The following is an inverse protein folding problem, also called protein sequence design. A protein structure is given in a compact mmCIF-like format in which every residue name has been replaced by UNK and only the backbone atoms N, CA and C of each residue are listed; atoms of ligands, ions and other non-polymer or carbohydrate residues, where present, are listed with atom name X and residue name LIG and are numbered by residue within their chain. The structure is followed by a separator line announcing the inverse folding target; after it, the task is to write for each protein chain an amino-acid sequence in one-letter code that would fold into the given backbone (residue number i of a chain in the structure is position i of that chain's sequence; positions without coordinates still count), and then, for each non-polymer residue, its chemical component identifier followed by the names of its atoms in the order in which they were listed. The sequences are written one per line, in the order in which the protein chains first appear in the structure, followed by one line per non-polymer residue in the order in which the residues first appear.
data_IF_322665581525
#
_entry.id   IF_322665581525
#
_cell.length_a   1.000
_cell.length_b   1.000
_cell.length_c   1.000
_cell.angle_alpha   90.00
_cell.angle_beta   90.00
_cell.angle_gamma   90.00
#
_symmetry.space_group_name_H-M   'P 1'
#
loop_
_entity.id
_entity.type
_entity.pdbx_description
1 polymer ?
#
# COMPACT_ATOMS: atom_id res chain seq x y z
N UNK A 1 -6.95 18.39 -4.41
CA UNK A 1 -7.63 17.76 -4.07
C UNK A 1 -7.62 16.56 -2.96
N UNK A 2 -6.81 15.24 -3.14
CA UNK A 2 -6.35 14.61 -2.38
C UNK A 2 -5.79 15.05 -0.92
N UNK A 3 -4.76 15.81 -1.25
CA UNK A 3 -3.80 16.12 -0.08
C UNK A 3 -5.03 16.80 0.36
N UNK A 4 -5.92 18.01 0.25
CA UNK A 4 -6.36 18.72 1.06
C UNK A 4 -7.68 17.96 1.86
N UNK A 5 -7.64 16.71 1.42
CA UNK A 5 -8.53 15.84 2.06
C UNK A 5 -8.16 15.26 3.18
N UNK A 6 -7.13 14.90 3.23
CA UNK A 6 -5.95 13.97 4.45
C UNK A 6 -5.88 15.21 4.97
N UNK A 7 -5.14 16.51 4.79
CA UNK A 7 -4.85 18.10 5.41
C UNK A 7 -5.81 18.23 6.64
N UNK A 8 -7.72 18.03 5.99
CA UNK A 8 -8.83 18.59 6.65
C UNK A 8 -9.09 17.37 7.71
N UNK A 9 -8.64 15.67 7.69
CA UNK A 9 -8.51 14.79 8.25
C UNK A 9 -7.92 15.41 9.44
N UNK A 10 -6.50 15.59 9.01
CA UNK A 10 -5.91 15.24 10.32
C UNK A 10 -5.78 16.74 11.09
N UNK A 11 -6.10 17.51 10.36
CA UNK A 11 -6.59 18.99 11.23
C UNK A 11 -7.90 18.30 11.99
N UNK A 12 -8.73 17.65 12.01
CA UNK A 12 -10.19 17.33 12.72
C UNK A 12 -9.59 16.75 13.82
N UNK A 13 -8.86 15.74 13.70
CA UNK A 13 -8.38 14.34 14.37
C UNK A 13 -7.68 15.54 15.26
N UNK A 14 -6.46 16.55 15.24
CA UNK A 14 -5.68 17.25 15.88
C UNK A 14 -6.50 18.22 17.09
N UNK A 15 -7.47 18.63 16.48
CA UNK A 15 -8.36 19.90 16.70
C UNK A 15 -9.37 19.06 18.03
N UNK A 16 -9.30 17.63 17.94
CA UNK A 16 -9.91 17.03 19.02
C UNK A 16 -9.22 16.26 20.35
N UNK A 17 -8.14 16.99 19.79
CA UNK A 17 -6.77 16.35 20.51
C UNK A 17 -5.97 15.04 20.56
N UNK A 18 -6.51 14.48 19.05
CA UNK A 18 -5.81 12.73 18.66
C UNK A 18 -4.76 13.29 18.01
N UNK A 19 -3.85 12.69 18.52
CA UNK A 19 -2.43 12.46 17.48
C UNK A 19 -2.93 11.43 16.40
N UNK A 20 -2.90 11.48 15.05
CA UNK A 20 -3.17 11.00 14.44
C UNK A 20 -1.29 9.86 14.09
N UNK A 21 -1.43 8.79 13.60
CA UNK A 21 -0.51 7.77 12.72
C UNK A 21 -0.79 7.73 11.29
N UNK A 22 0.10 8.27 10.73
CA UNK A 22 -0.16 8.16 9.16
C UNK A 22 0.75 6.58 8.38
N UNK A 23 -0.25 5.71 8.29
CA UNK A 23 0.43 4.39 7.30
C UNK A 23 0.79 5.17 5.73
N UNK A 24 1.93 4.98 5.44
CA UNK A 24 2.57 5.44 3.86
C UNK A 24 1.87 4.14 2.80
N UNK A 25 1.81 2.80 3.25
CA UNK A 25 1.57 1.55 2.42
C UNK A 25 0.71 0.67 3.41
N UNK A 26 -0.56 0.31 2.99
CA UNK A 26 -1.15 -0.98 3.90
C UNK A 26 -1.52 -1.65 2.73
N UNK A 27 -1.00 -2.37 2.12
CA UNK A 27 -1.27 -3.68 1.39
C UNK A 27 -1.33 -3.00 -0.20
N UNK A 28 -1.86 -1.55 -0.85
CA UNK A 28 -2.59 -1.40 -1.37
C UNK A 28 -1.28 -0.85 -2.47
N UNK A 29 -1.15 -1.38 -3.93
CA UNK A 29 -0.41 -0.33 -4.48
C UNK A 29 -1.45 0.30 -5.84
N UNK A 30 -0.92 1.12 -6.49
CA UNK A 30 -1.26 1.94 -7.58
C UNK A 30 -1.47 0.68 -8.93
N UNK A 31 -2.35 0.51 -9.33
CA UNK A 31 -2.38 -0.30 -10.88
C UNK A 31 -1.34 -0.16 -11.72
N UNK A 32 -0.90 0.58 -11.55
CA UNK A 32 0.13 0.77 -13.18
C UNK A 32 1.62 0.06 -12.60
N UNK A 33 1.54 0.22 -10.93
CA UNK A 33 2.94 0.20 -10.30
C UNK A 33 2.46 -1.71 -10.57
N UNK A 34 1.63 -2.14 -10.09
CA UNK A 34 1.13 -3.48 -10.34
C UNK A 34 1.96 -4.29 -11.76
N UNK A 35 1.04 -3.44 -12.83
CA UNK A 35 1.54 -3.73 -13.89
C UNK A 35 2.69 -3.74 -14.53
N UNK A 36 4.14 -3.24 -13.50
CA UNK A 36 5.29 -3.44 -13.75
C UNK A 36 6.21 -3.79 -12.55
N UNK A 37 5.27 -5.34 -12.57
CA UNK A 37 5.50 -6.16 -11.03
C UNK A 37 5.92 -5.75 -9.61
N UNK A 38 5.57 -4.71 -9.85
CA UNK A 38 5.53 -4.19 -8.51
C UNK A 38 6.92 -4.15 -7.13
N UNK A 39 6.66 -5.27 -6.70
CA UNK A 39 7.74 -4.93 -5.26
C UNK A 39 8.96 -5.90 -6.01
N UNK A 40 8.67 -6.58 -7.31
CA UNK A 40 9.71 -7.50 -7.78
C UNK A 40 10.48 -6.93 -8.64
N UNK A 41 10.38 -5.27 -8.61
CA UNK A 41 11.25 -4.43 -9.75
C UNK A 41 12.37 -3.64 -8.30
N UNK A 42 13.25 -3.52 -8.56
CA UNK A 42 14.25 -2.67 -7.58
C UNK A 42 13.94 -0.71 -7.68
N UNK A 43 13.53 -0.78 -8.94
CA UNK A 43 12.97 0.17 -9.20
C UNK A 43 11.65 1.14 -8.30
N UNK A 44 10.95 0.14 -8.18
CA UNK A 44 10.01 0.58 -7.23
C UNK A 44 10.55 1.39 -5.82
N UNK A 45 11.50 0.41 -5.09
CA UNK A 45 12.05 1.18 -4.03
C UNK A 45 12.46 2.92 -4.46
N UNK A 46 12.65 3.66 -5.64
CA UNK A 46 13.13 4.83 -5.73
C UNK A 46 11.18 5.74 -6.32
N UNK A 47 10.28 4.69 -6.72
CA UNK A 47 9.24 5.02 -6.75
C UNK A 47 8.26 5.69 -5.60
N UNK A 48 8.41 4.51 -4.41
CA UNK A 48 8.25 4.45 -3.12
C UNK A 48 8.42 5.95 -2.68
N UNK A 49 9.93 5.52 -2.74
CA UNK A 49 11.03 6.93 -2.13
C UNK A 49 10.41 8.39 -2.54
N UNK A 50 9.99 8.59 -3.31
CA UNK A 50 9.50 9.53 -4.16
C UNK A 50 8.27 10.29 -3.95
N UNK A 51 6.64 9.15 -3.72
CA UNK A 51 5.75 9.14 -2.82
C UNK A 51 6.47 9.77 -1.43
N UNK A 52 7.21 8.70 -0.54
CA UNK A 52 7.38 9.06 0.70
C UNK A 52 7.41 10.42 0.88
N UNK A 53 8.42 10.96 -0.27
CA UNK A 53 9.12 12.29 0.04
C UNK A 53 7.95 13.32 0.10
N UNK A 54 7.20 13.55 -1.10
CA UNK A 54 5.93 14.09 -1.59
C UNK A 54 5.04 14.12 -0.93
N UNK A 55 4.81 12.75 0.26
CA UNK A 55 3.77 12.63 1.35
C UNK A 55 4.10 13.64 2.72
N UNK A 56 5.47 13.31 3.03
CA UNK A 56 5.94 13.85 4.03
C UNK A 56 5.83 15.68 4.15
N UNK A 57 7.05 15.71 2.52
CA UNK A 57 7.11 16.87 2.65
C UNK A 57 5.52 17.93 2.70
N UNK A 58 4.68 17.57 2.24
CA UNK A 58 2.88 17.63 2.04
C UNK A 58 2.48 17.98 3.17
N UNK A 59 2.80 17.23 4.42
CA UNK A 59 1.81 16.61 5.68
C UNK A 59 2.53 16.87 7.19
N UNK A 60 4.00 16.76 6.38
CA UNK A 60 4.85 16.97 7.39
C UNK A 60 5.05 17.73 8.85
N UNK A 61 3.66 18.85 8.33
CA UNK A 61 3.70 20.31 9.23
C UNK A 61 2.41 19.94 10.01
N UNK A 62 1.80 18.67 9.87
CA UNK A 62 0.52 18.39 10.27
C UNK A 62 0.46 16.78 11.30
N UNK A 63 1.75 16.49 11.03
CA UNK A 63 2.23 15.24 11.49
C UNK A 63 3.61 14.38 11.59
N UNK A 64 3.79 14.28 12.54
CA UNK A 64 4.63 13.63 13.29
C UNK A 64 5.54 12.11 13.19
N UNK A 65 3.84 11.25 13.46
CA UNK A 65 4.10 9.88 13.63
C UNK A 65 3.78 9.29 12.47
N UNK A 66 4.44 8.36 11.67
CA UNK A 66 4.48 7.49 10.33
C UNK A 66 4.98 5.77 10.87
N UNK A 67 4.45 5.36 9.77
CA UNK A 67 4.35 4.22 9.55
C UNK A 67 4.54 3.82 8.52
N UNK A 68 6.05 3.48 8.12
CA UNK A 68 6.43 3.28 6.36
C UNK A 68 5.21 2.34 5.51
N UNK A 69 5.72 0.86 5.99
CA UNK A 69 5.05 -0.35 5.46
C UNK A 69 4.22 -0.60 6.65
N UNK A 70 2.91 -1.14 6.66
CA UNK A 70 2.18 -2.11 7.42
C UNK A 70 2.62 -3.74 7.48
N UNK A 71 3.13 -3.74 8.07
CA UNK A 71 3.12 -5.64 8.05
C UNK A 71 3.87 -6.19 6.72
N UNK A 72 5.23 -5.78 6.63
CA UNK A 72 6.07 -6.05 5.34
C UNK A 72 6.11 -8.04 5.31
N UNK A 73 6.13 -8.60 6.11
CA UNK A 73 6.47 -9.91 6.41
C UNK A 73 4.57 -10.42 5.87
N UNK A 74 3.69 -10.28 6.60
CA UNK A 74 2.23 -10.68 6.17
C UNK A 74 1.98 -10.19 4.79
N UNK A 75 2.42 -9.08 4.36
CA UNK A 75 2.05 -8.79 2.71
C UNK A 75 3.20 -9.78 2.00
N UNK A 76 4.37 -10.09 2.22
CA UNK A 76 5.10 -10.19 1.58
C UNK A 76 4.84 -11.74 1.28
N UNK A 77 4.31 -12.18 1.88
CA UNK A 77 3.98 -13.97 2.65
C UNK A 77 2.20 -13.78 2.13
N UNK A 78 1.66 -12.91 2.36
CA UNK A 78 0.41 -13.56 1.49
C UNK A 78 0.11 -13.29 0.06
N UNK A 79 0.92 -12.48 -0.27
CA UNK A 79 0.69 -11.72 -1.80
C UNK A 79 1.77 -12.55 -2.87
N UNK A 80 2.72 -13.11 -2.39
CA UNK A 80 3.91 -14.26 -3.17
C UNK A 80 4.08 -14.92 -2.88
N UNK A 81 3.88 -15.51 -1.68
CA UNK A 81 4.31 -16.83 -1.35
C UNK A 81 2.71 -17.74 -1.49
N UNK A 82 2.02 -17.23 -0.87
CA UNK A 82 0.43 -18.04 -0.24
C UNK A 82 -0.45 -17.74 -1.45
N UNK A 83 -0.47 -16.94 -1.66
CA UNK A 83 -1.16 -15.82 -3.17
C UNK A 83 -2.95 -15.44 -2.22
N UNK A 84 -2.60 -15.54 -1.01
CA UNK A 84 -4.10 -14.84 -0.44
C UNK A 84 -4.30 -13.67 -1.01
N UNK A 85 -3.62 -12.18 -1.25
CA UNK A 85 -3.24 -11.01 -1.36
C UNK A 85 -2.81 -10.96 -2.38
N UNK A 86 -3.59 -9.91 -3.03
CA UNK A 86 -2.55 -9.44 -4.44
C UNK A 86 -1.62 -8.85 -4.18
N UNK A 87 -0.80 -9.07 -5.52
CA UNK A 87 -1.23 -9.42 -6.30
C UNK A 87 -1.31 -11.19 -6.79
N UNK A 88 -2.00 -11.70 -5.44
CA UNK A 88 -2.08 -13.84 -5.71
C UNK A 88 -0.69 -14.45 -6.10
N UNK A 89 0.19 -14.09 -6.10
CA UNK A 89 1.11 -14.76 -6.72
C UNK A 89 1.47 -15.60 -5.74
N UNK A 90 2.11 -17.09 -6.15
CA UNK A 90 2.18 -18.53 -5.45
C UNK A 90 3.69 -19.01 -5.66
N UNK A 91 4.59 -18.80 -5.37
CA UNK A 91 5.92 -19.78 -5.59
C UNK A 91 5.83 -21.14 -5.09
N UNK A 92 5.23 -21.53 -4.14
CA UNK A 92 4.98 -23.05 -3.64
C UNK A 92 4.57 -24.35 -5.00
N UNK A 93 3.94 -23.49 -6.09
CA UNK A 93 3.15 -24.00 -6.86
C UNK A 93 4.30 -24.82 -8.65
N UNK A 94 5.42 -24.45 -8.13
CA UNK A 94 6.73 -24.86 -9.23
C UNK A 94 6.17 -24.00 -10.40
N UNK A 95 7.35 -23.56 -11.00
CA UNK A 95 6.90 -22.59 -12.55
C UNK A 95 5.61 -22.69 -13.37
N UNK A 96 4.94 -22.34 -13.44
CA UNK A 96 4.01 -22.43 -14.85
C UNK A 96 2.63 -22.57 -14.18
N UNK A 97 1.36 -21.68 -14.13
CA UNK A 97 0.65 -21.24 -15.45
C UNK A 97 -0.39 -20.59 -14.76
N UNK A 98 -1.03 -19.55 -15.90
CA UNK A 98 -2.16 -18.56 -15.20
C UNK A 98 -3.15 -19.30 -15.24
N UNK A 99 -3.76 -18.49 -13.92
CA UNK A 99 -5.34 -19.29 -13.60
C UNK A 99 -5.77 -17.81 -13.58
N UNK A 100 -5.90 -17.04 -14.37
CA UNK A 100 -7.54 -16.16 -14.44
C UNK A 100 -8.11 -17.40 -15.58
N UNK A 101 -9.53 -18.16 -14.80
CA UNK A 101 -10.33 -16.67 -15.08
C UNK A 101 -11.55 -16.95 -13.18
N UNK A 102 -11.59 -15.90 -13.04
CA UNK A 102 -13.08 -16.29 -11.88
C UNK A 102 -12.76 -16.21 -10.80
N UNK A 103 -12.00 -15.72 -9.53
CA UNK A 103 -12.24 -15.78 -8.18
C UNK A 103 -12.82 -14.21 -8.64
N UNK A 104 -14.48 -14.83 -8.67
CA UNK A 104 -15.54 -15.25 -7.96
C UNK A 104 -16.08 -14.69 -6.42
N UNK A 105 -16.21 -13.23 -6.71
CA UNK A 105 -17.33 -13.19 -6.03
C UNK A 105 -16.90 -12.29 -4.31
N UNK A 106 -16.34 -11.29 -4.46
CA UNK A 106 -16.43 -10.24 -3.56
C UNK A 106 -17.27 -9.11 -3.32
N UNK A 107 -18.75 -9.77 -3.40
CA UNK A 107 -19.70 -8.40 -3.35
C UNK A 107 -19.49 -8.01 -1.67
N UNK A 108 -19.02 -6.65 -1.17
CA UNK A 108 -19.39 -5.81 -0.26
C UNK A 108 -21.02 -5.85 0.31
N UNK A 109 -21.62 -6.30 0.97
CA UNK A 109 -22.76 -5.66 1.88
C UNK A 109 -22.19 -4.89 2.66
#
# INVERSE_FOLDING_TARGET
AAIDRYRAMIDALRTRGITPMLCLHHFSNPQWLEAQDAWERAESIDRYLRFVRFVVGTLGDLNSMWLTINEPQVYTNHSYLEGIFPPAKNESAGGHQGLSPHAAGARIR
#
